data_IF_614159325697
#
_entry.id   IF_614159325697
#
_cell.length_a   1.000
_cell.length_b   1.000
_cell.length_c   1.000
_cell.angle_alpha   90.00
_cell.angle_beta   90.00
_cell.angle_gamma   90.00
#
_symmetry.space_group_name_H-M   'P 1'
#
loop_
_entity.id
_entity.type
_entity.pdbx_description
1 polymer ?
#
# COMPACT_ATOMS: atom_id res chain seq x y z
N UNK A 1 -12.44 15.04 10.22
CA UNK A 1 -13.49 15.93 9.42
C UNK A 1 -13.49 17.26 10.79
N UNK A 2 -13.36 18.03 9.79
CA UNK A 2 -13.50 19.43 10.47
C UNK A 2 -13.58 20.49 9.60
N UNK A 3 -14.28 19.93 8.08
CA UNK A 3 -13.77 21.16 6.71
C UNK A 3 -15.34 21.98 6.87
N UNK A 4 -16.22 21.92 8.10
CA UNK A 4 -17.66 22.34 8.05
C UNK A 4 -17.80 23.90 7.73
N UNK A 5 -17.07 24.52 8.90
CA UNK A 5 -17.29 25.51 9.45
C UNK A 5 -16.78 26.86 8.63
N UNK A 6 -14.80 26.21 8.51
CA UNK A 6 -13.88 27.20 8.45
C UNK A 6 -13.60 27.25 6.90
N UNK A 7 -14.01 26.43 6.02
CA UNK A 7 -14.05 26.52 4.33
C UNK A 7 -12.56 25.43 4.05
N UNK A 8 -11.82 25.46 4.86
CA UNK A 8 -10.38 24.80 5.08
C UNK A 8 -10.53 23.36 4.69
N UNK A 9 -9.81 22.74 3.46
CA UNK A 9 -10.19 21.37 2.93
C UNK A 9 -9.05 20.44 3.76
N UNK A 10 -8.29 20.54 4.77
CA UNK A 10 -7.61 19.94 5.90
C UNK A 10 -6.79 20.88 6.55
N UNK A 11 -6.27 20.12 7.55
CA UNK A 11 -6.20 20.50 9.44
C UNK A 11 -4.48 21.71 8.51
N UNK A 12 -4.14 21.12 7.62
CA UNK A 12 -2.66 21.82 7.14
C UNK A 12 -3.21 23.04 6.24
N UNK A 13 -4.04 23.54 5.86
CA UNK A 13 -5.02 24.42 5.07
C UNK A 13 -5.54 25.24 6.06
N UNK A 14 -6.08 24.85 7.58
CA UNK A 14 -6.50 25.44 8.11
C UNK A 14 -5.24 26.24 8.65
N UNK A 15 -4.20 25.47 9.58
CA UNK A 15 -3.28 26.51 10.25
C UNK A 15 -2.81 26.97 9.26
N UNK A 16 -2.13 27.14 7.66
CA UNK A 16 -1.91 27.81 6.83
C UNK A 16 -2.63 28.92 6.91
N UNK A 17 -3.31 28.92 6.82
CA UNK A 17 -4.80 30.33 6.88
C UNK A 17 -4.26 30.77 8.28
N UNK A 18 -4.81 30.19 9.54
CA UNK A 18 -4.95 30.87 10.59
C UNK A 18 -3.58 31.63 11.18
N UNK A 19 -1.83 30.93 10.61
CA UNK A 19 -0.87 31.10 11.10
C UNK A 19 0.03 32.18 10.23
N UNK A 20 -0.68 32.36 8.88
CA UNK A 20 -0.08 32.84 7.90
C UNK A 20 1.69 32.34 7.52
N UNK A 21 1.41 30.81 7.52
CA UNK A 21 2.87 30.36 7.07
C UNK A 21 2.34 29.65 5.83
N UNK A 22 3.84 29.12 4.92
CA UNK A 22 3.33 28.59 3.83
C UNK A 22 2.47 27.30 3.70
N UNK A 23 1.59 26.35 3.02
CA UNK A 23 1.20 25.23 3.12
C UNK A 23 2.38 24.40 3.26
N UNK A 24 3.49 24.48 2.45
CA UNK A 24 4.79 23.41 3.28
C UNK A 24 5.12 23.67 5.14
N UNK A 25 5.17 24.63 5.23
CA UNK A 25 5.32 24.87 6.53
C UNK A 25 4.13 24.13 7.59
N UNK A 26 3.18 24.33 6.80
CA UNK A 26 1.64 24.03 7.69
C UNK A 26 1.69 22.23 7.53
N UNK A 27 2.02 21.46 6.69
CA UNK A 27 2.57 20.01 6.68
C UNK A 27 3.12 20.16 7.53
N UNK A 28 4.39 20.41 7.25
CA UNK A 28 5.68 20.26 8.54
C UNK A 28 4.97 20.23 9.94
N UNK A 29 4.10 21.56 10.32
CA UNK A 29 3.32 21.66 11.80
C UNK A 29 2.37 20.49 12.03
N UNK A 30 1.51 20.15 11.14
CA UNK A 30 0.63 19.21 10.61
C UNK A 30 1.65 17.93 11.30
N UNK A 31 2.74 17.49 10.28
CA UNK A 31 3.10 15.93 10.58
C UNK A 31 3.92 15.77 12.09
N UNK A 32 4.35 16.91 12.89
CA UNK A 32 5.04 17.11 13.88
C UNK A 32 3.61 17.13 14.85
N UNK A 33 2.68 17.57 14.64
CA UNK A 33 1.76 17.18 15.73
C UNK A 33 0.86 15.90 16.10
N UNK A 34 1.02 15.56 15.01
CA UNK A 34 0.13 14.29 14.39
C UNK A 34 0.86 12.77 15.06
N UNK A 35 2.43 13.10 14.81
CA UNK A 35 3.23 11.69 15.52
C UNK A 35 4.26 12.72 16.80
N UNK A 36 3.44 13.52 17.83
CA UNK A 36 4.38 13.93 18.73
C UNK A 36 4.29 12.97 19.73
N UNK A 37 3.00 12.04 19.94
CA UNK A 37 3.34 11.07 21.02
C UNK A 37 4.38 9.48 20.47
N UNK A 38 4.70 9.31 19.05
CA UNK A 38 5.77 8.65 18.59
C UNK A 38 7.04 8.76 18.67
N UNK A 39 7.37 10.41 18.88
CA UNK A 39 8.82 11.32 18.96
C UNK A 39 8.40 11.92 20.38
N UNK A 40 8.63 11.76 21.69
CA UNK A 40 8.83 12.16 22.50
C UNK A 40 10.03 12.56 23.19
N UNK A 41 11.09 12.06 22.72
CA UNK A 41 12.20 12.78 23.06
C UNK A 41 12.50 13.89 21.80
N UNK A 42 12.15 13.80 20.56
CA UNK A 42 12.40 14.99 19.51
C UNK A 42 11.22 15.78 20.01
N UNK A 43 10.18 15.60 20.25
CA UNK A 43 9.60 16.76 20.87
C UNK A 43 10.16 17.15 22.03
N UNK A 44 10.35 16.96 22.99
CA UNK A 44 11.45 17.73 24.37
C UNK A 44 12.24 18.03 24.00
N UNK A 45 12.53 17.71 22.91
CA UNK A 45 13.54 18.55 22.19
C UNK A 45 13.84 19.34 21.94
N UNK A 46 12.64 19.43 20.47
CA UNK A 46 12.25 20.67 20.16
C UNK A 46 10.99 22.05 21.30
N UNK A 47 10.77 21.42 22.38
CA UNK A 47 9.86 22.33 23.27
C UNK A 47 11.57 22.99 24.25
N UNK A 48 12.30 21.91 24.22
CA UNK A 48 13.39 23.57 25.20
C UNK A 48 14.53 23.54 24.19
N UNK A 49 14.12 23.93 22.70
CA UNK A 49 15.01 24.91 22.58
C UNK A 49 16.10 23.96 21.38
N UNK A 50 16.10 22.69 22.03
CA UNK A 50 17.56 21.79 21.25
C UNK A 50 17.46 21.70 19.77
N UNK A 51 16.22 21.12 19.38
CA UNK A 51 16.13 21.06 18.20
C UNK A 51 14.38 21.98 17.72
N UNK A 52 14.96 22.28 16.02
CA UNK A 52 13.73 23.13 15.33
C UNK A 52 12.91 22.33 15.00
N UNK A 53 12.21 22.59 14.45
CA UNK A 53 10.77 22.61 14.26
C UNK A 53 11.30 21.90 12.36
N UNK A 54 12.17 22.49 11.70
CA UNK A 54 12.45 21.85 10.64
C UNK A 54 12.95 20.16 10.34
N UNK A 55 13.97 20.33 11.81
CA UNK A 55 14.72 19.12 11.86
C UNK A 55 13.91 18.27 12.66
N UNK A 56 12.79 18.25 13.44
CA UNK A 56 11.86 17.55 14.03
C UNK A 56 10.87 16.82 12.93
N UNK A 57 10.30 17.70 11.80
CA UNK A 57 9.93 18.18 10.52
C UNK A 57 10.07 17.12 9.67
N UNK A 58 11.58 16.86 9.29
CA UNK A 58 12.08 15.86 8.77
C UNK A 58 11.85 14.24 9.30
N UNK A 59 12.52 14.15 10.60
CA UNK A 59 11.84 12.78 11.23
C UNK A 59 10.63 12.61 11.39
N UNK A 60 9.20 13.54 11.83
CA UNK A 60 8.27 13.19 11.98
C UNK A 60 7.62 12.29 10.39
N UNK A 61 8.09 13.20 9.07
CA UNK A 61 7.46 12.97 7.82
C UNK A 61 7.76 11.61 7.35
N UNK A 62 8.94 11.28 8.04
CA UNK A 62 9.56 9.64 7.07
C UNK A 62 10.44 9.18 7.85
N UNK A 63 10.75 9.29 9.15
CA UNK A 63 11.34 7.70 9.99
C UNK A 63 10.40 6.98 10.48
N UNK A 64 10.81 5.97 11.00
CA UNK A 64 10.55 4.79 10.92
C UNK A 64 9.98 4.37 12.48
N UNK A 65 8.61 3.61 12.67
CA UNK A 65 8.00 4.05 14.83
C UNK A 65 9.34 3.24 15.46
N UNK A 66 9.32 3.58 16.53
CA UNK A 66 10.63 3.25 17.47
C UNK A 66 12.07 3.78 17.03
N UNK A 67 11.98 4.98 16.27
CA UNK A 67 13.14 5.58 15.66
C UNK A 67 13.69 6.60 16.00
N UNK A 68 12.42 7.30 17.57
CA UNK A 68 12.58 8.42 18.25
C UNK A 68 14.46 8.97 19.30
N UNK A 69 14.73 7.85 19.64
CA UNK A 69 16.00 7.74 20.49
C UNK A 69 17.20 8.35 19.44
N UNK A 70 17.38 6.71 18.69
CA UNK A 70 18.47 7.61 17.01
C UNK A 70 18.47 8.64 16.65
N UNK A 71 16.76 9.54 16.63
CA UNK A 71 17.14 10.45 16.02
C UNK A 71 16.66 11.75 16.50
N UNK A 72 16.90 11.93 17.96
CA UNK A 72 17.14 12.52 18.45
C UNK A 72 18.29 12.85 19.26
N UNK A 73 19.67 11.96 18.84
CA UNK A 73 20.63 12.28 19.06
C UNK A 73 21.41 12.62 17.78
N UNK A 74 20.56 12.10 16.61
CA UNK A 74 21.44 12.78 15.63
C UNK A 74 21.11 13.97 15.10
N UNK A 75 19.46 14.69 15.43
CA UNK A 75 19.41 15.87 15.50
C UNK A 75 19.75 16.94 16.23
N UNK A 76 20.16 16.43 17.07
CA UNK A 76 21.20 17.54 18.45
C UNK A 76 22.33 17.75 17.54
N UNK A 77 23.05 17.17 16.60
CA UNK A 77 24.10 17.54 15.58
C UNK A 77 24.48 17.77 14.26
N UNK A 78 22.77 17.52 13.82
CA UNK A 78 23.26 16.96 12.01
C UNK A 78 22.19 18.23 11.61
N UNK A 79 22.66 18.95 10.51
CA UNK A 79 21.86 19.81 9.68
C UNK A 79 20.73 18.71 8.96
N UNK A 80 19.61 20.01 9.27
CA UNK A 80 18.34 19.47 8.18
C UNK A 80 18.56 18.64 6.92
N UNK A 81 19.80 18.98 6.00
CA UNK A 81 19.85 18.62 4.91
C UNK A 81 20.61 17.18 5.65
N UNK A 82 20.98 17.48 6.75
CA UNK A 82 22.07 15.80 6.95
C UNK A 82 21.05 15.17 7.27
N UNK A 83 20.32 15.17 8.07
CA UNK A 83 18.62 14.04 8.47
C UNK A 83 17.94 14.18 7.26
N UNK A 84 17.53 14.71 6.33
CA UNK A 84 16.90 14.10 5.23
C UNK A 84 17.80 13.50 4.42
N UNK A 85 18.98 13.17 4.36
CA UNK A 85 19.68 12.17 3.43
C UNK A 85 19.68 11.17 4.38
N UNK A 86 19.78 11.39 5.70
CA UNK A 86 19.55 9.94 6.54
C UNK A 86 18.67 9.14 6.43
N UNK A 87 17.49 10.03 6.88
CA UNK A 87 16.41 9.62 6.61
C UNK A 87 15.88 8.19 5.44
N UNK A 88 16.55 9.56 3.90
CA UNK A 88 16.14 9.04 2.98
C UNK A 88 16.95 7.17 2.68
N UNK A 89 18.31 7.08 3.38
CA UNK A 89 19.08 6.59 3.52
C UNK A 89 18.71 5.47 4.12
N UNK A 90 17.72 5.53 5.29
CA UNK A 90 17.10 4.18 6.06
C UNK A 90 16.39 2.83 5.51
N UNK A 91 16.96 1.75 5.53
CA UNK A 91 16.23 0.19 5.08
C UNK A 91 15.13 0.68 5.64
N UNK A 92 14.22 0.47 4.81
CA UNK A 92 12.66 0.41 4.65
C UNK A 92 12.22 -0.84 4.92
N UNK A 93 11.70 -1.23 6.05
CA UNK A 93 10.72 -2.52 6.04
C UNK A 93 10.15 -2.97 5.31
N UNK A 94 10.36 -3.53 3.81
CA UNK A 94 9.38 -4.18 2.62
C UNK A 94 7.98 -4.61 3.37
N UNK A 95 7.33 -4.02 3.19
CA UNK A 95 5.99 -4.43 3.65
C UNK A 95 6.12 -6.03 3.75
N UNK A 96 6.06 -7.20 4.46
CA UNK A 96 5.93 -8.50 4.63
C UNK A 96 4.88 -8.72 2.65
N UNK A 97 5.54 -9.51 2.59
CA UNK A 97 5.31 -9.74 0.21
C UNK A 97 3.61 -10.29 0.65
N UNK A 98 3.05 -9.40 0.23
CA UNK A 98 1.69 -9.47 0.96
C UNK A 98 1.74 -10.61 -0.14
N UNK A 99 0.48 -11.70 0.84
CA UNK A 99 0.47 -12.89 -0.01
C UNK A 99 0.47 -13.30 -1.82
N UNK A 100 0.95 -13.65 -2.27
CA UNK A 100 0.66 -13.55 -3.77
C UNK A 100 -0.78 -13.77 -3.88
N UNK A 101 -1.45 -13.08 -4.61
CA UNK A 101 -3.24 -13.10 -5.05
C UNK A 101 -3.21 -14.57 -5.36
N UNK A 102 -4.29 -15.35 -4.75
CA UNK A 102 -4.57 -16.60 -5.18
C UNK A 102 -4.69 -16.37 -6.62
N UNK A 103 -4.58 -17.67 -7.53
CA UNK A 103 -4.97 -16.98 -8.88
C UNK A 103 -6.16 -17.66 -9.38
N UNK A 104 -6.56 -16.32 -9.48
CA UNK A 104 -7.97 -16.46 -10.22
C UNK A 104 -8.53 -18.09 -10.87
N UNK A 105 -9.65 -18.32 -10.02
CA UNK A 105 -10.97 -19.31 -10.63
C UNK A 105 -12.04 -18.99 -10.83
N UNK A 106 -12.43 -19.02 -11.96
CA UNK A 106 -13.93 -18.61 -12.05
C UNK A 106 -14.76 -19.51 -13.43
N UNK A 107 -16.28 -20.04 -13.10
CA UNK A 107 -16.67 -20.96 -13.88
C UNK A 107 -17.84 -20.33 -13.99
N UNK A 108 -18.79 -19.50 -15.23
CA UNK A 108 -19.81 -19.13 -15.23
C UNK A 108 -20.36 -20.02 -16.56
N UNK A 109 -21.70 -20.50 -16.41
CA UNK A 109 -23.16 -20.89 -16.72
C UNK A 109 -23.80 -20.22 -17.39
N UNK A 110 -24.32 -20.22 -18.75
CA UNK A 110 -24.73 -19.15 -19.60
C UNK A 110 -25.70 -20.07 -19.82
N UNK A 111 -27.25 -19.86 -20.13
CA UNK A 111 -28.52 -21.11 -20.81
C UNK A 111 -29.07 -20.20 -21.10
N UNK A 112 -29.24 -19.80 -22.44
CA UNK A 112 -29.98 -19.09 -23.17
C UNK A 112 -30.73 -20.26 -24.37
N UNK A 113 -32.26 -19.42 -25.12
CA UNK A 113 -32.93 -20.63 -25.49
C UNK A 113 -32.34 -21.00 -26.73
N UNK A 114 -31.72 -22.22 -26.69
CA UNK A 114 -31.06 -23.37 -27.70
C UNK A 114 -29.76 -23.77 -27.53
N UNK A 115 -28.92 -23.20 -26.31
CA UNK A 115 -27.70 -22.96 -25.86
C UNK A 115 -27.24 -22.87 -24.96
N UNK A 116 -25.82 -23.36 -24.21
CA UNK A 116 -25.66 -23.51 -22.99
C UNK A 116 -23.91 -23.00 -23.30
N UNK A 117 -23.54 -22.11 -22.64
CA UNK A 117 -22.29 -21.59 -22.72
C UNK A 117 -21.51 -21.53 -21.41
N UNK A 118 -20.05 -22.19 -21.85
CA UNK A 118 -19.14 -22.27 -20.23
C UNK A 118 -18.19 -21.52 -20.34
N UNK A 119 -17.85 -20.52 -19.93
CA UNK A 119 -16.89 -19.82 -19.22
C UNK A 119 -15.63 -20.33 -18.24
N UNK A 120 -14.56 -20.26 -18.57
CA UNK A 120 -13.99 -21.65 -17.62
C UNK A 120 -12.39 -20.59 -17.58
N UNK A 121 -11.94 -20.19 -16.32
CA UNK A 121 -10.63 -19.70 -15.87
C UNK A 121 -9.93 -20.68 -14.67
N UNK A 122 -9.13 -20.85 -15.07
CA UNK A 122 -8.11 -21.84 -14.19
C UNK A 122 -6.96 -21.49 -14.43
N UNK A 123 -5.82 -21.74 -13.05
CA UNK A 123 -4.38 -21.68 -13.48
C UNK A 123 -3.55 -22.16 -14.65
N UNK A 124 -2.72 -21.83 -15.03
CA UNK A 124 -1.89 -22.91 -16.02
C UNK A 124 -1.84 -24.26 -16.15
N UNK A 125 -1.92 -24.51 -14.97
CA UNK A 125 -1.62 -26.64 -14.50
C UNK A 125 -2.56 -26.98 -14.80
N UNK A 126 -3.77 -26.38 -13.99
CA UNK A 126 -4.86 -26.76 -14.10
C UNK A 126 -5.71 -27.19 -15.30
N UNK A 127 -5.39 -25.84 -15.73
CA UNK A 127 -5.92 -25.62 -17.59
C UNK A 127 -5.48 -26.99 -18.24
N UNK A 128 -3.87 -27.23 -18.26
CA UNK A 128 -3.64 -28.29 -19.06
C UNK A 128 -3.92 -29.63 -18.47
N UNK A 129 -4.56 -29.96 -16.92
CA UNK A 129 -5.40 -31.16 -16.51
C UNK A 129 -6.51 -31.32 -17.47
N UNK A 130 -7.51 -29.87 -17.37
CA UNK A 130 -8.58 -29.36 -18.06
C UNK A 130 -8.74 -30.05 -19.36
N UNK A 131 -7.39 -29.27 -20.09
CA UNK A 131 -7.64 -30.00 -21.30
C UNK A 131 -7.16 -31.22 -22.11
N UNK A 132 -6.47 -31.84 -21.48
CA UNK A 132 -6.14 -33.24 -21.51
C UNK A 132 -7.45 -34.41 -21.04
N UNK A 133 -8.31 -34.10 -20.11
CA UNK A 133 -9.08 -34.43 -19.64
C UNK A 133 -10.60 -34.29 -20.65
N UNK A 134 -10.39 -33.41 -21.53
CA UNK A 134 -11.40 -32.77 -22.15
C UNK A 134 -11.35 -33.81 -23.58
N UNK A 135 -9.66 -33.67 -24.25
CA UNK A 135 -9.32 -34.66 -25.05
C UNK A 135 -9.64 -35.96 -25.06
N UNK A 136 -9.48 -36.63 -24.06
CA UNK A 136 -9.10 -38.28 -23.86
C UNK A 136 -10.92 -38.53 -23.88
N UNK A 137 -11.88 -37.94 -23.28
CA UNK A 137 -12.87 -37.99 -23.60
C UNK A 137 -14.00 -37.99 -24.85
N UNK A 138 -13.13 -36.80 -25.62
CA UNK A 138 -13.57 -36.44 -27.40
C UNK A 138 -13.18 -37.93 -27.73
N UNK A 139 -11.99 -38.68 -27.65
CA UNK A 139 -11.35 -39.06 -28.54
C UNK A 139 -11.92 -40.89 -28.11
N UNK A 140 -12.33 -40.89 -26.42
CA UNK A 140 -13.42 -41.77 -26.66
C UNK A 140 -14.80 -41.75 -27.00
N UNK A 141 -15.48 -40.90 -26.92
CA UNK A 141 -16.58 -41.01 -28.23
C UNK A 141 -16.15 -41.03 -29.32
N UNK A 142 -15.30 -40.56 -30.34
CA UNK A 142 -15.03 -40.95 -31.36
C UNK A 142 -14.94 -42.54 -31.32
N UNK A 143 -14.27 -43.15 -30.48
CA UNK A 143 -13.80 -44.42 -30.87
C UNK A 143 -15.16 -45.45 -30.71
N UNK A 144 -16.16 -44.94 -29.62
CA UNK A 144 -16.92 -45.20 -29.46
C UNK A 144 -18.48 -45.37 -30.90
N UNK A 145 -18.30 -44.22 -31.49
CA UNK A 145 -18.92 -44.20 -32.57
C UNK A 145 -18.66 -44.65 -33.89
N UNK A 146 -17.39 -44.77 -33.93
CA UNK A 146 -16.56 -45.64 -34.88
C UNK A 146 -17.14 -47.24 -34.83
N UNK A 147 -17.21 -47.98 -33.66
CA UNK A 147 -17.25 -48.97 -33.48
C UNK A 147 -18.77 -49.96 -33.24
N UNK A 148 -19.86 -48.24 -32.93
CA UNK A 148 -21.27 -48.47 -33.63
C UNK A 148 -21.44 -48.29 -34.98
N UNK A 149 -21.03 -47.87 -35.63
CA UNK A 149 -21.35 -47.69 -36.96
C UNK A 149 -20.39 -48.42 -38.31
N UNK A 150 -19.11 -48.50 -38.06
CA UNK A 150 -17.88 -49.80 -39.07
C UNK A 150 -18.46 -51.17 -38.39
N UNK A 151 -19.44 -51.24 -38.02
CA UNK A 151 -19.53 -53.24 -37.62
C UNK A 151 -20.75 -53.29 -38.83
#
# INVERSE_FOLDING_TARGET
ELCGATGARSIAALVAWKTGVTPHNADTVVAVARRLDEFPRCAEGMRAGRLSLDQVGVIAEKAADGSDEHYAELAAVATVTQLRTAVKLEPRPQPDAQPEPEPEHSITKTVEDGYTTYRIRLPRIEAAKFDAAMQSHHDAQIADWKRDHDA
#
